data_IF_708586944502
#
_entry.id   IF_708586944502
#
_cell.length_a   1.000
_cell.length_b   1.000
_cell.length_c   1.000
_cell.angle_alpha   90.00
_cell.angle_beta   90.00
_cell.angle_gamma   90.00
#
_symmetry.space_group_name_H-M   'P 1'
#
loop_
_entity.id
_entity.type
_entity.pdbx_description
1 polymer ?
#
# COMPACT_ATOMS: atom_id res chain seq x y z
N UNK A 1 6.13 5.67 4.88
CA UNK A 1 5.42 4.86 4.22
C UNK A 1 5.10 4.64 2.40
N UNK A 2 5.05 3.62 1.89
CA UNK A 2 4.91 4.16 0.69
C UNK A 2 4.21 2.57 0.24
N UNK A 3 3.26 2.88 -1.04
CA UNK A 3 2.09 1.55 -2.06
C UNK A 3 2.81 0.73 -2.98
N UNK A 4 3.42 -0.32 -3.36
CA UNK A 4 3.70 -0.40 -4.49
C UNK A 4 2.35 -1.92 -5.66
N UNK A 5 2.49 -1.74 -6.36
CA UNK A 5 0.98 -2.52 -6.75
C UNK A 5 1.77 -3.01 -8.03
N UNK A 6 1.69 -4.46 -8.37
CA UNK A 6 2.50 -5.54 -9.26
C UNK A 6 1.64 -5.33 -10.30
N UNK A 7 1.61 -4.75 -11.86
CA UNK A 7 0.75 -4.82 -12.29
C UNK A 7 1.17 -5.93 -13.50
N UNK A 8 0.83 -6.73 -14.46
CA UNK A 8 0.92 -8.01 -15.80
C UNK A 8 1.05 -6.77 -16.99
N UNK A 9 2.14 -6.17 -17.51
CA UNK A 9 2.52 -5.69 -18.16
C UNK A 9 2.05 -4.24 -18.75
N UNK A 10 2.92 -3.77 -18.90
CA UNK A 10 2.78 -2.15 -19.22
C UNK A 10 2.77 -2.20 -20.56
N UNK A 11 1.52 -2.08 -21.13
CA UNK A 11 1.33 -1.13 -22.75
C UNK A 11 1.88 -0.44 -22.87
N UNK A 12 2.71 0.49 -23.42
CA UNK A 12 3.25 1.73 -23.67
C UNK A 12 1.69 2.24 -24.14
N UNK A 13 0.43 1.89 -24.55
CA UNK A 13 -0.37 2.69 -24.93
C UNK A 13 -1.89 3.19 -23.80
N UNK A 14 -1.19 2.59 -22.59
CA UNK A 14 -2.11 2.69 -21.13
C UNK A 14 -3.95 2.59 -20.84
N UNK A 15 -3.48 0.79 -21.42
CA UNK A 15 -4.03 -0.14 -20.68
C UNK A 15 -3.39 -0.74 -19.29
N UNK A 16 -3.93 -0.20 -18.08
CA UNK A 16 -3.71 -1.06 -17.07
C UNK A 16 -3.77 -2.69 -17.30
N UNK A 17 -3.11 -3.65 -17.05
CA UNK A 17 -2.69 -5.05 -16.85
C UNK A 17 -3.36 -5.47 -15.83
N UNK A 18 -4.03 -6.77 -15.53
CA UNK A 18 -4.01 -7.17 -14.42
C UNK A 18 -3.39 -7.18 -13.34
N UNK A 19 -3.53 -6.70 -12.02
CA UNK A 19 -3.43 -6.44 -10.41
C UNK A 19 -2.92 -7.61 -10.34
N UNK A 20 -1.32 -8.30 -10.27
CA UNK A 20 -1.10 -9.31 -9.99
C UNK A 20 -0.52 -9.23 -8.28
N UNK A 21 -0.14 -8.17 -7.52
CA UNK A 21 -0.15 -8.05 -6.06
C UNK A 21 0.07 -6.51 -6.06
N UNK A 22 -0.33 -6.24 -4.39
CA UNK A 22 -0.02 -5.20 -4.21
C UNK A 22 0.34 -4.90 -2.85
N UNK A 23 1.28 -3.97 -1.95
CA UNK A 23 1.70 -3.99 -0.74
C UNK A 23 1.62 -2.70 -0.36
N UNK A 24 1.41 -2.22 0.79
CA UNK A 24 1.86 -1.26 1.68
C UNK A 24 3.75 -1.68 2.59
N UNK A 25 4.13 -0.75 2.37
CA UNK A 25 5.80 -0.50 2.93
C UNK A 25 6.05 0.23 3.70
N UNK A 26 6.92 0.48 4.45
CA UNK A 26 7.68 0.85 5.48
C UNK A 26 8.84 0.83 5.22
N UNK A 27 9.76 2.51 4.79
CA UNK A 27 11.13 2.35 4.76
C UNK A 27 11.58 3.39 5.75
N UNK A 28 12.97 2.97 6.17
CA UNK A 28 13.46 3.99 7.71
C UNK A 28 14.25 5.32 6.48
N UNK A 29 14.82 5.98 7.39
CA UNK A 29 15.32 7.01 6.94
C UNK A 29 16.70 7.35 5.82
N UNK A 30 17.27 5.58 6.08
CA UNK A 30 18.35 5.24 5.10
C UNK A 30 17.89 5.11 3.25
N UNK A 31 16.51 4.69 3.27
CA UNK A 31 15.73 4.11 2.00
C UNK A 31 15.45 2.60 1.91
N UNK A 32 15.93 1.83 3.42
CA UNK A 32 15.87 0.71 3.20
C UNK A 32 14.63 -0.04 3.73
N UNK A 33 14.23 -1.19 3.21
CA UNK A 33 12.61 -1.39 3.63
C UNK A 33 12.43 -2.38 4.51
N UNK A 34 11.90 -1.71 5.71
CA UNK A 34 12.08 -2.50 6.84
C UNK A 34 10.81 -3.07 6.90
N UNK A 35 9.51 -3.45 6.23
CA UNK A 35 8.46 -3.98 6.11
C UNK A 35 7.13 -3.64 4.97
N UNK A 36 7.04 -5.55 4.54
CA UNK A 36 5.96 -5.30 3.62
C UNK A 36 4.14 -5.92 4.27
N UNK A 37 3.45 -5.68 3.65
CA UNK A 37 2.30 -6.15 3.83
C UNK A 37 1.28 -6.22 2.55
N UNK A 38 0.86 -7.63 2.53
CA UNK A 38 0.05 -8.02 1.27
C UNK A 38 -1.54 -6.98 1.23
N UNK A 39 -1.55 -6.57 0.26
CA UNK A 39 -3.14 -6.10 -0.07
C UNK A 39 -3.93 -6.64 -0.93
N UNK A 40 -5.25 -6.94 -0.44
CA UNK A 40 -5.81 -7.99 -1.62
C UNK A 40 -5.34 -7.51 -2.93
N UNK A 41 -4.96 -8.46 -4.00
CA UNK A 41 -4.33 -8.67 -5.23
C UNK A 41 -5.20 -8.00 -6.63
N UNK A 42 -6.93 -7.15 -6.10
CA UNK A 42 -7.21 -6.72 -6.91
C UNK A 42 -7.10 -5.26 -6.65
N UNK A 43 -6.54 -4.74 -6.11
CA UNK A 43 -6.58 -3.19 -5.93
C UNK A 43 -5.07 -2.98 -6.26
N UNK A 44 -5.35 -1.39 -7.67
CA UNK A 44 -4.09 -0.71 -7.84
C UNK A 44 -3.96 0.47 -6.36
N UNK A 45 -2.97 0.37 -5.68
CA UNK A 45 -2.84 1.45 -4.72
C UNK A 45 -2.27 2.16 -5.31
N UNK A 46 -2.70 3.92 -5.02
CA UNK A 46 -1.82 4.40 -5.67
C UNK A 46 -1.41 6.07 -4.30
N UNK A 47 -2.36 5.91 -3.48
CA UNK A 47 -2.32 6.76 -2.09
C UNK A 47 -2.13 5.84 -0.82
N UNK A 48 -0.84 6.29 -0.04
CA UNK A 48 -1.52 5.55 1.18
C UNK A 48 -1.87 6.99 2.47
N UNK A 49 -2.19 7.19 3.12
CA UNK A 49 -2.41 7.62 4.74
C UNK A 49 -1.96 6.94 5.61
N UNK A 50 -1.39 7.44 6.54
CA UNK A 50 -0.83 6.94 7.83
C UNK A 50 -1.22 7.68 9.43
N UNK A 51 -1.76 6.92 9.70
CA UNK A 51 -1.71 7.82 11.19
C UNK A 51 -1.02 6.91 12.28
N UNK A 52 -0.20 7.69 13.78
CA UNK A 52 -0.18 6.10 14.41
C UNK A 52 -1.20 6.77 15.39
N UNK A 53 -1.68 5.88 16.13
CA UNK A 53 -2.59 6.18 18.13
C UNK A 53 -2.07 5.06 18.45
N UNK A 54 -1.49 4.76 19.93
CA UNK A 54 -1.41 3.94 21.20
C UNK A 54 -0.49 2.72 20.23
N UNK A 55 0.10 2.74 19.63
CA UNK A 55 0.92 1.95 19.24
C UNK A 55 0.50 0.79 18.08
N UNK A 56 -0.43 1.49 17.10
CA UNK A 56 -1.34 0.93 16.03
C UNK A 56 -1.01 2.11 15.00
N UNK A 57 -0.58 1.86 13.83
CA UNK A 57 -0.88 2.67 12.76
C UNK A 57 -2.02 2.32 11.80
N UNK A 58 -3.06 3.12 11.81
CA UNK A 58 -4.12 2.96 11.09
C UNK A 58 -3.76 3.77 9.62
N UNK A 59 -4.35 3.19 8.64
CA UNK A 59 -4.34 3.42 7.38
C UNK A 59 -5.14 3.72 6.33
N UNK A 60 -5.27 4.52 5.53
CA UNK A 60 -6.29 5.00 4.34
C UNK A 60 -5.40 4.64 3.19
N UNK A 61 -5.93 3.51 2.60
CA UNK A 61 -5.61 3.40 0.97
C UNK A 61 -7.05 4.06 -0.01
N UNK A 62 -5.94 4.94 -0.83
CA UNK A 62 -6.59 5.38 -2.37
C UNK A 62 -6.34 3.77 -2.92
N UNK A 63 -7.17 3.72 -3.92
CA UNK A 63 -7.19 3.01 -5.16
C UNK A 63 -7.33 3.59 -6.51
N UNK A 64 -6.61 3.31 -7.49
CA UNK A 64 -6.72 3.31 -8.92
C UNK A 64 -8.25 3.20 -9.29
N UNK A 65 -8.62 4.17 -10.16
CA UNK A 65 -9.91 3.87 -11.12
C UNK A 65 -10.09 4.26 -12.40
N UNK A 66 -9.32 3.17 -13.08
CA UNK A 66 -9.52 3.70 -14.92
C UNK A 66 -10.78 4.49 -14.93
N UNK A 67 -11.95 4.05 -14.71
CA UNK A 67 -12.96 4.77 -14.80
C UNK A 67 -13.57 5.81 -14.16
N UNK A 68 -13.24 7.39 -14.70
CA UNK A 68 -13.47 8.15 -14.11
C UNK A 68 -15.64 8.55 -13.62
N UNK A 69 -16.25 7.75 -13.76
CA UNK A 69 -17.52 7.59 -13.70
C UNK A 69 -17.38 6.82 -11.97
N UNK A 70 -16.78 6.27 -11.94
CA UNK A 70 -16.76 5.10 -11.11
C UNK A 70 -15.86 5.69 -9.66
N UNK A 71 -16.47 5.82 -8.71
CA UNK A 71 -15.73 6.60 -7.32
C UNK A 71 -14.36 5.74 -6.71
N UNK A 72 -13.13 5.72 -7.19
CA UNK A 72 -12.65 5.59 -6.21
C UNK A 72 -12.71 4.54 -4.77
N UNK A 73 -12.27 3.27 -5.09
CA UNK A 73 -12.15 2.26 -3.68
C UNK A 73 -11.30 2.90 -2.49
N UNK A 74 -11.97 2.85 -1.64
CA UNK A 74 -11.07 3.63 -0.49
C UNK A 74 -11.07 2.28 0.50
N UNK A 75 -9.66 2.01 1.47
CA UNK A 75 -9.43 0.00 1.60
C UNK A 75 -8.99 1.22 3.22
N UNK A 76 -9.55 0.48 4.21
CA UNK A 76 -8.85 0.72 5.44
C UNK A 76 -8.19 -0.56 6.23
N UNK A 77 -7.12 -0.30 7.17
CA UNK A 77 -6.24 -1.40 7.58
C UNK A 77 -5.65 -0.58 8.99
N UNK A 78 -5.83 -1.86 10.09
CA UNK A 78 -5.16 -1.56 11.35
C UNK A 78 -3.65 -2.42 11.22
N UNK A 79 -2.65 -1.64 11.78
CA UNK A 79 -1.43 -2.66 11.97
C UNK A 79 -0.49 -1.96 13.38
N UNK A 80 -0.66 -3.47 14.03
CA UNK A 80 0.27 -2.64 15.61
C UNK A 80 1.72 -2.83 15.13
N UNK A 81 2.18 -1.43 15.71
CA UNK A 81 3.78 -1.52 15.68
C UNK A 81 4.23 -2.29 17.20
N UNK A 82 4.72 -3.67 16.42
CA UNK A 82 5.44 -4.49 17.73
C UNK A 82 6.84 -3.52 17.73
N UNK A 83 6.87 -3.99 18.92
CA UNK A 83 8.26 -3.10 19.85
C UNK A 83 9.26 -4.03 19.02
N UNK A 84 10.19 -3.29 18.19
CA UNK A 84 11.96 -4.27 18.40
C UNK A 84 12.14 -4.45 19.31
N UNK A 85 12.10 -5.69 20.01
CA UNK A 85 12.84 -6.25 21.31
C UNK A 85 14.27 -5.36 20.91
N UNK A 86 14.71 -4.62 22.17
CA UNK A 86 15.69 -3.91 22.51
C UNK A 86 16.14 -5.38 22.82
N UNK A 87 16.80 -6.05 22.06
CA UNK A 87 18.17 -7.09 22.29
C UNK A 87 19.32 -6.53 22.44
N UNK A 88 19.88 -6.28 24.09
CA UNK A 88 21.15 -5.93 24.83
C UNK A 88 22.19 -6.76 24.29
#
# INVERSE_FOLDING_TARGET
MFTASAERGSDPHGTDGEIRGSVVGMIDRDGRVERLRTIERKWKVEGVYASIDARVIDFLFVCDQDDPDIASPLLSAAMPIESRFEGG
#
